data_IF_901650846530
#
_entry.id   IF_901650846530
#
_cell.length_a   1.000
_cell.length_b   1.000
_cell.length_c   1.000
_cell.angle_alpha   90.00
_cell.angle_beta   90.00
_cell.angle_gamma   90.00
#
_symmetry.space_group_name_H-M   'P 1'
#
loop_
_entity.id
_entity.type
_entity.pdbx_description
1 polymer ?
#
# COMPACT_ATOMS: atom_id res chain seq x y z
N UNK A 1 2.83 -4.35 17.94
CA UNK A 1 3.40 -4.58 16.24
C UNK A 1 3.73 -2.97 16.39
N UNK A 2 5.17 -2.63 15.69
CA UNK A 2 5.09 -0.85 15.35
C UNK A 2 4.78 -1.08 13.69
N UNK A 3 4.54 -0.11 12.92
CA UNK A 3 4.86 0.27 11.74
C UNK A 3 5.13 1.49 11.51
N UNK A 4 6.49 1.56 11.10
CA UNK A 4 7.03 2.81 10.81
C UNK A 4 7.15 3.52 9.22
N UNK A 5 6.75 4.69 8.88
CA UNK A 5 6.78 4.69 7.75
C UNK A 5 8.03 6.41 7.50
N UNK A 6 8.89 5.95 6.37
CA UNK A 6 9.59 6.62 6.01
C UNK A 6 8.70 7.65 4.73
N UNK A 7 8.26 8.84 4.48
CA UNK A 7 7.04 10.21 4.16
C UNK A 7 7.99 11.06 3.45
N UNK A 8 7.79 10.55 1.69
CA UNK A 8 8.11 12.09 1.05
C UNK A 8 6.84 12.08 0.44
N UNK A 9 6.98 13.82 0.22
CA UNK A 9 5.98 14.30 -0.07
C UNK A 9 5.99 15.20 -1.97
N UNK A 10 5.92 14.75 -2.62
CA UNK A 10 6.78 15.04 -4.02
C UNK A 10 5.59 15.68 -5.35
N UNK A 11 4.23 16.44 -4.19
CA UNK A 11 3.10 16.75 -4.87
C UNK A 11 2.66 18.08 -4.19
N UNK A 12 1.70 19.18 -5.08
CA UNK A 12 1.60 20.08 -4.08
C UNK A 12 0.19 19.99 -4.39
N UNK A 13 -0.51 19.14 -5.26
CA UNK A 13 -2.22 19.83 -5.53
C UNK A 13 -2.76 19.35 -4.09
N UNK A 14 -2.77 18.29 -3.40
CA UNK A 14 -3.26 18.14 -1.98
C UNK A 14 -2.19 17.73 -1.05
N UNK A 15 -3.22 18.44 0.36
CA UNK A 15 -1.98 18.24 1.65
C UNK A 15 -2.51 16.67 1.94
N UNK A 16 -1.11 17.18 2.51
CA UNK A 16 -0.84 15.71 3.15
C UNK A 16 -0.43 15.93 4.77
N UNK A 17 -1.72 15.60 5.70
CA UNK A 17 -1.78 15.53 6.71
C UNK A 17 -1.63 14.96 7.60
N UNK A 18 -1.28 14.85 8.77
CA UNK A 18 -1.14 13.79 9.86
C UNK A 18 -2.15 12.62 9.67
N UNK A 19 -3.16 13.52 10.13
CA UNK A 19 -4.37 12.17 9.74
C UNK A 19 -4.17 11.06 8.49
N UNK A 20 -4.14 12.04 7.50
CA UNK A 20 -3.99 10.52 6.40
C UNK A 20 -2.80 9.79 6.60
N UNK A 21 -1.38 10.30 7.13
CA UNK A 21 -0.55 9.53 7.16
C UNK A 21 -0.89 8.48 8.49
N UNK A 22 -1.56 8.78 9.22
CA UNK A 22 -2.24 8.01 10.76
C UNK A 22 -3.10 6.96 10.08
N UNK A 23 -4.02 7.52 9.24
CA UNK A 23 -4.81 6.18 8.78
C UNK A 23 -4.00 5.29 7.96
N UNK A 24 -2.99 5.37 6.57
CA UNK A 24 -2.09 4.65 6.17
C UNK A 24 -1.76 3.86 7.03
N UNK A 25 -1.21 4.13 7.99
CA UNK A 25 -0.28 3.85 8.93
C UNK A 25 -1.07 2.57 9.94
N UNK A 26 -2.24 3.01 9.83
CA UNK A 26 -3.54 1.87 10.41
C UNK A 26 -3.51 0.84 9.00
N UNK A 27 -4.34 0.94 8.12
CA UNK A 27 -4.51 0.29 6.96
C UNK A 27 -3.15 -1.17 6.59
N UNK A 28 -2.30 -0.12 6.75
CA UNK A 28 -0.78 -0.93 6.96
C UNK A 28 -0.79 -2.01 7.85
N UNK A 29 -0.86 -1.67 8.87
CA UNK A 29 -0.88 -2.34 10.26
C UNK A 29 -2.12 -3.21 10.74
N UNK A 30 -3.08 -2.86 10.44
CA UNK A 30 -4.48 -4.28 9.89
C UNK A 30 -4.16 -4.85 8.97
N UNK A 31 -2.99 -4.54 7.92
CA UNK A 31 -3.34 -5.70 7.31
C UNK A 31 -2.13 -6.64 7.10
N UNK A 32 -0.89 -6.26 8.12
CA UNK A 32 0.00 -6.71 8.67
C UNK A 32 -0.30 -8.01 9.69
N UNK A 33 -1.10 -7.38 10.45
CA UNK A 33 -1.74 -8.21 11.58
C UNK A 33 -2.84 -9.35 11.10
N UNK A 34 -3.66 -9.13 10.38
CA UNK A 34 -4.56 -9.88 9.27
C UNK A 34 -3.44 -10.59 8.75
N UNK A 35 -2.47 -10.85 8.54
CA UNK A 35 -1.84 -12.00 7.30
C UNK A 35 -0.93 -12.45 8.16
N UNK A 36 -0.90 -12.66 9.31
CA UNK A 36 0.27 -13.01 10.22
C UNK A 36 1.16 -12.22 10.99
N UNK A 37 1.36 -10.85 10.57
CA UNK A 37 3.02 -10.64 11.15
C UNK A 37 3.11 -9.72 12.41
N UNK A 38 3.71 -10.76 13.04
CA UNK A 38 3.80 -10.25 14.21
C UNK A 38 5.10 -9.25 14.82
N UNK A 39 5.99 -8.98 13.87
CA UNK A 39 7.00 -8.08 14.36
C UNK A 39 6.52 -6.60 13.79
N UNK A 40 7.67 -5.79 14.02
CA UNK A 40 8.26 -4.63 13.80
C UNK A 40 8.52 -4.55 11.99
N UNK A 41 7.59 -3.61 11.44
CA UNK A 41 7.70 -3.21 10.29
C UNK A 41 8.20 -1.85 9.70
N UNK A 42 9.03 -1.81 8.87
CA UNK A 42 8.89 -0.36 7.83
C UNK A 42 8.49 -0.27 6.15
N UNK A 43 8.01 0.77 6.04
CA UNK A 43 7.88 1.63 4.71
C UNK A 43 8.52 2.52 4.02
N UNK A 44 8.82 2.82 2.77
CA UNK A 44 8.87 4.43 2.22
C UNK A 44 7.52 4.61 1.70
N UNK A 45 7.07 5.24 1.99
CA UNK A 45 5.65 6.00 1.57
C UNK A 45 6.23 7.37 0.68
N UNK A 46 6.04 7.61 -0.90
CA UNK A 46 6.11 8.82 -1.67
C UNK A 46 4.47 8.98 -2.23
N UNK A 47 4.24 10.80 -1.68
CA UNK A 47 3.27 11.00 -2.23
C UNK A 47 3.09 11.74 -3.20
N UNK A 48 3.10 11.45 -4.69
CA UNK A 48 3.00 12.27 -5.78
C UNK A 48 1.85 12.62 -6.48
N UNK A 49 1.92 12.67 -8.16
CA UNK A 49 0.59 13.09 -8.78
C UNK A 49 0.85 12.21 -10.17
N UNK A 50 -0.38 12.75 -10.94
CA UNK A 50 -0.29 11.45 -11.63
C UNK A 50 1.31 11.70 -12.67
N UNK A 51 1.99 12.96 -13.47
CA UNK A 51 3.08 13.04 -14.02
C UNK A 51 4.01 12.31 -13.71
N UNK A 52 4.43 12.55 -12.17
CA UNK A 52 5.15 11.75 -11.44
C UNK A 52 5.27 10.17 -11.57
N UNK A 53 3.95 10.24 -11.25
CA UNK A 53 3.88 8.08 -10.92
C UNK A 53 3.71 7.33 -12.41
N UNK A 54 3.59 8.13 -13.45
CA UNK A 54 3.78 7.87 -14.64
C UNK A 54 5.01 7.62 -14.73
N UNK A 55 5.92 8.50 -14.77
CA UNK A 55 7.76 8.66 -14.81
C UNK A 55 8.21 7.38 -14.29
N UNK A 56 7.53 6.85 -13.03
CA UNK A 56 7.95 5.73 -12.29
C UNK A 56 7.44 4.44 -13.00
N UNK A 57 6.21 4.45 -13.30
CA UNK A 57 5.93 3.57 -13.82
C UNK A 57 6.37 2.93 -15.42
N UNK A 58 6.90 4.06 -16.37
CA UNK A 58 7.98 4.10 -17.62
C UNK A 58 8.79 3.22 -16.92
N UNK A 59 10.31 3.71 -16.15
CA UNK A 59 11.28 3.41 -15.64
C UNK A 59 11.12 2.49 -15.59
N UNK A 60 10.32 1.88 -14.40
CA UNK A 60 10.26 0.21 -13.60
C UNK A 60 9.56 -0.42 -14.19
N UNK A 61 8.78 -0.25 -14.74
CA UNK A 61 7.68 -1.03 -15.61
C UNK A 61 7.12 -1.08 -16.76
N UNK A 62 7.86 -0.41 -17.50
CA UNK A 62 7.72 -0.15 -19.15
C UNK A 62 6.50 0.19 -19.50
N UNK A 63 5.66 0.87 -18.56
CA UNK A 63 4.55 1.45 -18.73
C UNK A 63 4.34 2.70 -19.49
N UNK A 64 3.84 3.31 -20.13
CA UNK A 64 3.79 5.42 -20.21
C UNK A 64 2.73 5.42 -19.80
N UNK A 65 2.05 5.13 -18.75
CA UNK A 65 0.85 5.35 -18.17
C UNK A 65 1.00 5.65 -16.47
N UNK A 66 -0.19 6.59 -16.16
CA UNK A 66 -0.72 6.95 -14.94
C UNK A 66 -1.32 5.60 -13.90
N UNK A 67 -1.28 5.87 -12.94
CA UNK A 67 -1.88 4.80 -11.95
C UNK A 67 -1.93 5.25 -10.90
N UNK A 68 -2.52 4.63 -9.84
CA UNK A 68 -3.07 4.99 -8.68
C UNK A 68 -1.97 4.62 -7.92
N UNK A 69 -1.34 3.76 -7.68
CA UNK A 69 -0.20 3.19 -6.70
C UNK A 69 0.48 2.20 -7.32
N UNK A 70 1.80 2.06 -7.07
CA UNK A 70 3.28 1.56 -7.27
C UNK A 70 3.62 0.92 -6.03
N UNK A 71 3.66 -0.63 -6.06
CA UNK A 71 4.50 -1.29 -4.83
C UNK A 71 5.86 -1.96 -5.29
N UNK A 72 6.76 -1.69 -4.46
CA UNK A 72 8.13 -2.30 -4.78
C UNK A 72 8.63 -3.26 -3.57
N UNK A 73 8.29 -4.10 -3.98
CA UNK A 73 8.74 -5.32 -2.55
C UNK A 73 9.97 -5.44 -2.33
N UNK A 74 10.78 -5.34 -0.93
CA UNK A 74 11.94 -5.74 -0.76
C UNK A 74 12.48 -7.10 -0.95
N UNK A 75 11.05 -8.00 -0.76
CA UNK A 75 11.37 -9.22 -0.68
C UNK A 75 10.81 -10.20 -1.96
N UNK A 76 10.73 -11.09 -2.34
CA UNK A 76 9.99 -12.58 -3.10
C UNK A 76 9.22 -13.28 -1.94
N UNK A 77 8.44 -13.03 -1.68
CA UNK A 77 7.26 -13.44 -0.58
C UNK A 77 6.28 -14.36 -1.29
N UNK A 78 5.47 -15.49 -0.91
CA UNK A 78 4.60 -16.24 -1.18
C UNK A 78 3.39 -15.64 0.06
N UNK A 79 2.10 -15.43 -0.72
CA UNK A 79 1.19 -15.26 0.15
C UNK A 79 0.34 -16.28 1.28
N UNK A 80 0.62 -15.41 2.59
CA UNK A 80 1.02 -16.37 4.07
C UNK A 80 2.05 -17.10 4.29
N UNK A 81 2.95 -16.62 3.73
CA UNK A 81 4.37 -16.87 4.01
C UNK A 81 5.82 -15.49 4.54
N UNK A 82 5.38 -15.34 5.65
CA UNK A 82 6.19 -13.76 5.85
C UNK A 82 7.65 -14.15 6.00
N UNK A 83 8.35 -13.16 5.74
CA UNK A 83 9.77 -12.91 6.09
C UNK A 83 10.13 -13.52 7.66
N UNK A 84 11.08 -14.48 7.82
CA UNK A 84 11.09 -15.06 9.65
C UNK A 84 12.53 -15.29 9.71
N UNK A 85 13.55 -14.69 8.88
CA UNK A 85 14.84 -14.86 9.49
C UNK A 85 14.97 -12.98 10.01
N UNK A 86 16.21 -13.51 10.70
CA UNK A 86 16.17 -12.19 11.60
C UNK A 86 17.25 -11.67 10.68
N UNK A 87 17.44 -12.23 9.64
CA UNK A 87 18.85 -11.15 8.66
C UNK A 87 18.24 -10.20 8.14
N UNK A 88 16.83 -10.29 7.64
CA UNK A 88 15.91 -9.69 7.53
C UNK A 88 14.87 -8.40 7.99
N UNK A 89 15.95 -8.38 9.38
CA UNK A 89 15.93 -6.84 9.80
C UNK A 89 16.99 -6.27 9.84
N UNK A 90 16.51 -4.93 9.38
CA UNK A 90 17.39 -3.95 9.42
C UNK A 90 18.31 -3.99 10.64
N UNK A 91 19.69 -3.86 10.75
CA UNK A 91 20.41 -3.65 12.19
C UNK A 91 20.85 -2.36 12.85
N UNK A 92 20.04 -1.55 12.44
CA UNK A 92 20.43 0.11 12.83
C UNK A 92 18.94 0.04 13.78
N UNK A 93 17.30 -0.54 12.70
CA UNK A 93 16.46 0.35 13.98
C UNK A 93 15.54 -1.30 14.31
N UNK A 94 16.37 -2.40 13.83
CA UNK A 94 15.34 -3.63 14.21
C UNK A 94 13.76 -4.07 13.53
N UNK A 95 13.63 -3.31 12.66
CA UNK A 95 12.21 -3.17 11.62
C UNK A 95 13.21 -4.12 10.45
N UNK A 96 11.61 -4.36 10.22
CA UNK A 96 12.30 -5.66 8.85
C UNK A 96 11.43 -4.23 7.79
N UNK A 97 12.24 -3.97 6.60
CA UNK A 97 11.57 -3.28 5.71
C UNK A 97 10.93 -4.08 4.24
N UNK A 98 9.43 -4.02 4.05
CA UNK A 98 8.97 -4.45 3.69
C UNK A 98 8.83 -4.09 2.30
N UNK A 99 9.05 -2.88 2.22
CA UNK A 99 9.20 -1.95 0.85
C UNK A 99 8.94 -0.74 0.45
N UNK A 100 8.48 -0.44 -1.04
CA UNK A 100 8.39 1.02 -1.06
C UNK A 100 7.18 1.44 -1.63
N UNK A 101 6.42 2.11 -1.40
CA UNK A 101 4.65 2.58 -2.12
C UNK A 101 4.96 4.24 -2.64
N UNK A 102 3.83 4.12 -3.83
CA UNK A 102 4.30 5.47 -4.09
C UNK A 102 2.96 5.37 -5.10
N UNK A 103 2.35 6.77 -4.19
CA UNK A 103 0.64 6.82 -4.39
C UNK A 103 0.42 8.21 -5.13
N UNK A 104 -0.10 8.35 -6.34
CA UNK A 104 -0.74 9.20 -6.31
C UNK A 104 -1.84 10.04 -5.95
N UNK A 105 -1.91 10.84 -5.58
CA UNK A 105 -2.87 11.64 -4.81
C UNK A 105 -3.76 12.10 -5.26
N UNK A 106 -3.52 12.24 -6.90
CA UNK A 106 -3.98 13.44 -7.68
C UNK A 106 -5.31 12.06 -8.50
N UNK A 107 -4.47 10.72 -8.61
CA UNK A 107 -5.31 10.25 -9.43
C UNK A 107 -6.50 9.43 -8.26
N UNK A 108 -5.97 8.95 -6.79
CA UNK A 108 -6.23 8.89 -5.54
C UNK A 108 -7.84 9.72 -5.63
N UNK A 109 -7.84 11.09 -5.60
CA UNK A 109 -8.89 11.94 -5.66
C UNK A 109 -9.95 11.53 -6.97
N UNK A 110 -9.40 11.25 -7.85
CA UNK A 110 -10.44 10.88 -9.12
C UNK A 110 -10.63 9.83 -9.18
N UNK A 111 -10.63 8.94 -8.88
CA UNK A 111 -11.09 7.55 -7.96
C UNK A 111 -12.05 7.67 -7.39
N UNK A 112 -11.70 8.36 -5.89
CA UNK A 112 -12.59 8.65 -5.03
C UNK A 112 -13.99 9.56 -5.65
N UNK A 113 -13.70 10.18 -6.13
CA UNK A 113 -14.83 11.17 -6.95
C UNK A 113 -15.52 10.82 -7.77
N UNK A 114 -15.29 9.56 -8.70
CA UNK A 114 -15.57 8.71 -9.44
C UNK A 114 -16.15 7.53 -9.16
N UNK A 115 -16.15 6.81 -8.08
CA UNK A 115 -16.49 5.79 -7.47
C UNK A 115 -18.04 6.20 -6.14
N UNK A 116 -17.79 7.70 -5.54
CA UNK A 116 -18.56 8.47 -4.83
C UNK A 116 -18.04 7.85 -3.56
N UNK A 117 -16.59 7.91 -3.22
CA UNK A 117 -16.12 7.76 -1.87
C UNK A 117 -15.39 8.98 -1.28
N UNK A 118 -14.75 8.98 -0.17
CA UNK A 118 -13.76 10.12 0.19
C UNK A 118 -12.26 9.36 -0.13
N UNK A 119 -11.69 10.82 -0.35
CA UNK A 119 -9.99 10.45 -0.23
C UNK A 119 -9.76 9.16 0.63
N UNK A 120 -9.61 9.61 1.97
CA UNK A 120 -9.53 8.84 2.64
C UNK A 120 -9.44 7.79 2.73
N UNK A 121 -10.90 6.86 2.45
CA UNK A 121 -11.25 5.50 2.28
C UNK A 121 -10.42 5.27 0.85
N UNK A 122 -10.31 6.21 -0.38
CA UNK A 122 -9.76 5.73 -1.76
C UNK A 122 -7.97 5.11 -1.48
N UNK A 123 -7.46 6.38 -0.47
CA UNK A 123 -5.65 6.00 0.11
C UNK A 123 -5.70 5.17 0.97
N UNK A 124 -6.84 4.46 1.81
CA UNK A 124 -6.91 3.59 2.87
C UNK A 124 -6.87 2.32 1.96
N UNK A 125 -7.46 1.93 0.67
CA UNK A 125 -7.86 1.01 0.03
C UNK A 125 -6.49 0.69 -0.85
N UNK A 126 -6.09 1.29 -1.20
CA UNK A 126 -4.29 1.21 -2.05
C UNK A 126 -3.46 0.96 -0.82
N UNK A 127 -3.54 2.03 -0.10
CA UNK A 127 -2.60 1.14 1.12
C UNK A 127 -2.85 -0.39 1.54
N UNK A 128 -3.77 -0.85 1.73
CA UNK A 128 -4.09 -1.96 1.78
C UNK A 128 -3.74 -3.15 1.01
N UNK A 129 -3.84 -3.00 -0.54
CA UNK A 129 -3.48 -3.00 -1.69
C UNK A 129 -1.99 -3.15 -1.77
N UNK A 130 -1.44 -2.26 -1.79
CA UNK A 130 0.12 -2.48 -2.13
C UNK A 130 0.73 -3.13 -0.66
N UNK A 131 0.31 -3.13 0.63
CA UNK A 131 1.14 -4.04 1.62
C UNK A 131 1.41 -5.77 1.02
N UNK A 132 -0.51 -5.72 0.67
CA UNK A 132 -0.81 -7.12 0.06
C UNK A 132 -0.03 -7.46 -0.90
N UNK A 133 0.33 -6.49 -1.87
CA UNK A 133 1.46 -6.80 -3.04
C UNK A 133 3.07 -6.93 -2.26
N UNK A 134 3.16 -6.63 -1.52
CA UNK A 134 4.53 -6.18 -0.70
C UNK A 134 4.90 -7.85 -0.12
N UNK A 135 3.60 -8.43 0.32
CA UNK A 135 3.68 -9.52 1.06
C UNK A 135 3.48 -10.73 0.33
N UNK A 136 3.49 -10.64 -1.06
CA UNK A 136 3.58 -11.56 -2.43
C UNK A 136 2.32 -11.63 -3.19
N UNK A 137 0.99 -10.92 -2.65
CA UNK A 137 -0.57 -11.37 -3.72
C UNK A 137 -0.10 -10.41 -4.90
N UNK A 138 -0.16 -11.24 -5.83
CA UNK A 138 -0.30 -10.37 -7.48
C UNK A 138 -2.02 -10.32 -8.10
N UNK A 139 -1.81 -9.90 -8.38
CA UNK A 139 -3.48 -9.84 -9.85
C UNK A 139 -3.01 -9.69 -11.14
N UNK A 140 -1.69 -10.02 -11.65
CA UNK A 140 -1.86 -10.11 -12.67
C UNK A 140 -2.60 -11.07 -14.39
N UNK A 141 -2.87 -12.20 -13.15
CA UNK A 141 -3.86 -12.89 -13.73
C UNK A 141 -5.20 -12.34 -13.32
N UNK A 142 -6.15 -12.87 -13.95
CA UNK A 142 -7.85 -12.97 -13.36
C UNK A 142 -8.23 -14.22 -12.84
N UNK A 143 -7.02 -15.01 -12.41
CA UNK A 143 -7.79 -16.05 -11.95
C UNK A 143 -7.88 -16.30 -10.18
N UNK A 144 -7.38 -17.44 -9.41
CA UNK A 144 -7.50 -17.37 -8.22
C UNK A 144 -6.71 -16.77 -7.24
N UNK A 145 -5.79 -15.84 -7.44
CA UNK A 145 -4.87 -15.29 -6.94
C UNK A 145 -5.55 -13.63 -6.82
N UNK A 146 -6.46 -13.01 -7.87
CA UNK A 146 -6.96 -11.91 -7.66
C UNK A 146 -8.42 -11.94 -7.15
N UNK A 147 -8.56 -13.32 -6.83
CA UNK A 147 -9.65 -13.15 -6.07
C UNK A 147 -9.71 -13.34 -4.43
N UNK A 148 -8.26 -13.95 -4.05
CA UNK A 148 -8.03 -14.10 -3.39
C UNK A 148 -7.62 -12.79 -2.38
N UNK A 149 -6.75 -12.04 -3.50
CA UNK A 149 -6.39 -10.41 -2.79
C UNK A 149 -7.62 -10.02 -2.59
N UNK A 150 -8.91 -9.89 -3.20
CA UNK A 150 -9.71 -8.97 -3.08
C UNK A 150 -10.56 -9.50 -2.10
N UNK A 151 -10.68 -10.65 -2.04
CA UNK A 151 -11.69 -11.28 -0.50
C UNK A 151 -10.68 -10.41 0.79
N UNK A 152 -9.14 -10.58 0.83
CA UNK A 152 -8.90 -10.24 1.57
C UNK A 152 -8.49 -8.47 1.85
N UNK A 153 -8.79 -7.74 0.51
CA UNK A 153 -8.82 -6.31 0.81
C UNK A 153 -10.13 -5.95 1.24
N UNK A 154 -11.00 -6.47 1.11
CA UNK A 154 -12.41 -6.38 1.51
C UNK A 154 -12.49 -7.00 2.91
N UNK A 155 -12.05 -7.86 3.73
CA UNK A 155 -11.91 -8.01 4.90
C UNK A 155 -11.03 -7.29 5.81
N UNK A 156 -10.31 -6.79 5.72
CA UNK A 156 -9.50 -5.82 6.03
C UNK A 156 -9.87 -4.51 5.92
N UNK A 157 -10.32 -4.03 5.18
CA UNK A 157 -11.11 -2.97 5.08
C UNK A 157 -12.28 -2.48 5.97
N UNK A 158 -13.36 -3.92 5.97
CA UNK A 158 -14.05 -4.20 7.00
C UNK A 158 -14.01 -3.97 8.41
N UNK A 159 -12.62 -4.74 8.75
CA UNK A 159 -12.55 -4.22 10.01
C UNK A 159 -11.88 -3.35 10.60
N UNK A 160 -11.22 -2.29 9.74
CA UNK A 160 -11.10 -0.93 9.75
C UNK A 160 -12.58 -0.24 10.18
N UNK A 161 -13.72 -0.64 9.78
CA UNK A 161 -14.55 0.18 10.03
C UNK A 161 -15.00 0.79 8.23
N UNK A 162 -14.02 0.83 7.28
CA UNK A 162 -14.29 1.12 6.34
C UNK A 162 -14.66 0.45 5.18
N UNK A 163 -15.98 0.71 4.96
CA UNK A 163 -17.16 -0.29 4.02
C UNK A 163 -17.17 0.56 2.94
N UNK A 164 -17.42 -0.42 2.08
CA UNK A 164 -17.91 -0.18 0.39
C UNK A 164 -19.71 0.64 0.82
N UNK A 165 -19.31 1.99 0.48
CA UNK A 165 -20.82 2.32 0.19
C UNK A 165 -21.48 1.61 -0.66
N UNK A 166 -22.63 1.42 -0.83
CA UNK A 166 -23.66 1.03 -1.93
C UNK A 166 -24.74 1.84 -2.37
#
# INVERSE_FOLDING_TARGET
MNVSFEIANEQDKFPVTEELTELLRRAAAETLDAEGIDFDCEFSITYTDNEGIRALNREYRNKDSATDVLSFPMFELTPGEPPEDEEDLDPETGLCPLGDMCISLERAAAQAQEYGHSLEREVSYLAVHSVLHLLGYDHLDEGPMKRQMRAREEAILNGLGIRREE
#
